data_IF_826997208857
#
_entry.id   IF_826997208857
#
_cell.length_a   1.000
_cell.length_b   1.000
_cell.length_c   1.000
_cell.angle_alpha   90.00
_cell.angle_beta   90.00
_cell.angle_gamma   90.00
#
_symmetry.space_group_name_H-M   'P 1'
#
loop_
_entity.id
_entity.type
_entity.pdbx_description
1 polymer ?
#
# COMPACT_ATOMS: atom_id res chain seq x y z
N UNK A 1 21.68 7.92 25.05
CA UNK A 1 20.67 6.79 24.49
C UNK A 1 20.78 6.36 22.89
N UNK A 2 20.93 5.17 22.99
CA UNK A 2 20.52 4.78 21.49
C UNK A 2 19.18 4.75 20.91
N UNK A 3 18.71 6.32 20.14
CA UNK A 3 17.51 5.47 19.55
C UNK A 3 17.24 4.49 18.51
N UNK A 4 16.77 3.79 18.59
CA UNK A 4 16.01 3.22 17.44
C UNK A 4 14.90 2.93 16.52
N UNK A 5 14.82 3.10 15.45
CA UNK A 5 13.95 3.80 14.90
C UNK A 5 13.78 3.26 13.41
N UNK A 6 12.52 3.03 13.06
CA UNK A 6 12.12 2.77 11.79
C UNK A 6 11.29 3.14 10.65
N UNK A 7 10.97 3.76 9.58
CA UNK A 7 10.21 4.48 9.20
C UNK A 7 9.43 3.65 7.60
N UNK A 8 8.40 3.72 8.03
CA UNK A 8 7.11 3.20 7.46
C UNK A 8 6.54 4.44 6.40
N UNK A 9 7.21 4.77 5.31
CA UNK A 9 6.31 5.58 3.90
C UNK A 9 5.08 5.34 3.96
N UNK A 10 3.65 5.79 4.06
CA UNK A 10 2.57 5.62 3.75
C UNK A 10 2.77 6.19 1.79
N UNK A 11 2.25 5.31 0.66
CA UNK A 11 2.75 5.46 -0.71
C UNK A 11 1.24 6.04 -0.68
N UNK A 12 1.21 6.59 -1.75
CA UNK A 12 -0.44 7.29 -2.65
C UNK A 12 0.09 6.09 -3.86
N UNK A 13 -1.37 5.54 -3.66
CA UNK A 13 -1.60 4.50 -4.28
C UNK A 13 -3.04 5.01 -5.19
N UNK A 14 -2.46 4.84 -6.88
CA UNK A 14 -3.36 4.97 -7.55
C UNK A 14 -4.66 4.26 -7.83
N UNK A 15 -5.77 4.42 -8.22
CA UNK A 15 -6.82 3.62 -8.43
C UNK A 15 -6.48 3.50 -10.07
N UNK A 16 -7.51 2.35 -10.30
CA UNK A 16 -7.65 1.95 -12.09
C UNK A 16 -7.66 3.51 -12.73
N UNK A 17 -7.00 3.73 -13.46
CA UNK A 17 -7.18 4.90 -15.05
C UNK A 17 -8.59 4.80 -15.34
N UNK A 18 -9.47 3.56 -15.43
CA UNK A 18 -10.59 3.44 -16.12
C UNK A 18 -11.49 3.88 -15.35
N UNK A 19 -11.21 4.92 -14.00
CA UNK A 19 -12.27 5.32 -13.28
C UNK A 19 -12.18 6.80 -13.04
N UNK A 20 -11.18 7.29 -13.89
CA UNK A 20 -10.57 8.62 -14.12
C UNK A 20 -11.55 9.68 -14.81
N UNK A 21 -11.19 10.98 -14.54
CA UNK A 21 -12.25 11.85 -15.30
C UNK A 21 -11.26 11.73 -16.38
N UNK A 22 -11.88 12.43 -17.64
CA UNK A 22 -10.75 13.08 -19.09
C UNK A 22 -10.37 13.96 -18.21
N UNK A 23 -10.14 15.08 -17.62
CA UNK A 23 -9.09 16.31 -17.14
C UNK A 23 -7.92 15.29 -16.37
N UNK A 24 -8.24 14.37 -15.33
CA UNK A 24 -7.44 13.56 -14.64
C UNK A 24 -6.29 12.46 -15.41
N UNK A 25 -6.86 12.18 -16.60
CA UNK A 25 -6.07 11.44 -17.76
C UNK A 25 -5.22 11.97 -18.45
N UNK A 26 -5.50 13.61 -18.85
CA UNK A 26 -4.79 14.48 -19.50
C UNK A 26 -3.58 14.42 -18.58
N UNK A 27 -3.52 14.76 -17.07
CA UNK A 27 -2.51 14.48 -16.34
C UNK A 27 -1.30 13.82 -16.33
N UNK A 28 -0.35 13.77 -17.04
CA UNK A 28 0.20 12.60 -17.03
C UNK A 28 1.55 12.93 -16.12
N UNK A 29 1.16 13.90 -15.16
CA UNK A 29 2.17 13.85 -13.56
C UNK A 29 1.86 12.85 -12.73
N UNK A 30 2.44 11.84 -12.26
CA UNK A 30 2.54 10.68 -11.26
C UNK A 30 2.25 11.35 -9.71
N UNK A 31 2.55 12.58 -9.75
CA UNK A 31 2.90 13.37 -8.57
C UNK A 31 1.35 14.22 -8.45
N UNK A 32 0.34 14.30 -9.38
CA UNK A 32 -0.48 14.77 -9.23
C UNK A 32 -1.67 14.49 -8.16
N UNK A 33 -1.67 14.30 -6.58
CA UNK A 33 -2.85 14.37 -6.13
C UNK A 33 -4.30 14.58 -6.22
N UNK A 34 -4.78 13.56 -5.96
CA UNK A 34 -6.64 13.83 -6.35
C UNK A 34 -7.29 12.80 -5.48
N UNK A 35 -8.57 13.00 -4.70
CA UNK A 35 -9.72 12.28 -4.14
C UNK A 35 -9.78 11.07 -5.32
N UNK A 36 -10.40 11.67 -6.33
CA UNK A 36 -10.80 10.18 -7.18
C UNK A 36 -9.46 9.73 -7.70
N UNK A 37 -8.48 10.66 -8.03
CA UNK A 37 -7.05 9.89 -8.41
C UNK A 37 -6.63 8.84 -8.14
N UNK A 38 -6.79 8.79 -6.67
CA UNK A 38 -5.85 7.90 -5.32
C UNK A 38 -6.41 7.92 -4.03
N UNK A 39 -5.36 7.47 -3.20
CA UNK A 39 -5.59 7.25 -1.65
C UNK A 39 -4.48 6.68 -0.95
N UNK A 40 -3.69 7.67 0.09
CA UNK A 40 -2.84 7.01 0.68
C UNK A 40 -2.84 5.33 1.39
N UNK A 41 -2.26 4.69 0.86
CA UNK A 41 -2.39 3.12 1.40
C UNK A 41 -1.82 2.82 2.72
N UNK A 42 -2.67 3.38 3.54
CA UNK A 42 -2.56 3.25 5.24
C UNK A 42 -1.91 2.05 5.56
N UNK A 43 -2.63 0.70 4.87
CA UNK A 43 -2.77 -0.54 5.18
C UNK A 43 -1.12 -1.16 4.87
N UNK A 44 -0.69 -0.19 3.94
CA UNK A 44 0.64 -1.16 3.17
C UNK A 44 1.96 -0.99 3.86
N UNK A 45 2.54 -1.78 3.85
CA UNK A 45 4.23 -1.86 5.01
C UNK A 45 5.78 -2.27 3.95
N UNK A 46 4.84 -2.19 2.72
CA UNK A 46 6.37 -3.07 1.99
C UNK A 46 7.23 -2.11 1.82
N UNK A 47 7.73 -1.05 1.75
CA UNK A 47 8.23 0.27 1.79
C UNK A 47 8.95 0.77 3.40
N UNK A 48 10.11 0.25 3.70
CA UNK A 48 10.87 0.79 4.81
C UNK A 48 12.47 0.96 4.96
N UNK A 49 12.39 2.06 5.64
CA UNK A 49 14.25 2.76 5.97
C UNK A 49 13.96 2.22 7.48
N UNK A 50 15.19 1.31 7.66
CA UNK A 50 15.94 0.74 8.60
C UNK A 50 17.29 0.27 8.78
N UNK A 51 18.07 1.18 10.07
CA UNK A 51 18.94 0.63 10.47
C UNK A 51 19.82 -0.68 10.42
N UNK A 52 20.75 -1.18 10.03
CA UNK A 52 20.68 -2.24 9.67
C UNK A 52 21.27 -3.14 11.17
N UNK A 53 21.67 -2.48 12.32
CA UNK A 53 21.57 -2.84 13.35
C UNK A 53 20.43 -3.22 14.01
N UNK A 54 19.41 -2.72 13.45
CA UNK A 54 17.63 -2.56 13.96
C UNK A 54 16.83 -3.51 13.21
N UNK A 55 17.76 -4.01 12.05
CA UNK A 55 16.93 -5.43 11.23
C UNK A 55 17.63 -6.36 11.53
N UNK A 56 18.91 -6.57 12.31
CA UNK A 56 19.34 -7.47 12.98
C UNK A 56 18.73 -7.63 14.21
N UNK A 57 18.22 -6.60 14.83
CA UNK A 57 17.66 -6.88 16.23
C UNK A 57 16.25 -7.64 16.26
N UNK A 58 15.31 -7.32 15.08
CA UNK A 58 14.16 -7.72 14.46
C UNK A 58 14.32 -9.14 13.83
N UNK A 59 15.74 -9.46 13.81
CA UNK A 59 16.13 -11.12 13.08
C UNK A 59 15.36 -11.12 12.27
N UNK A 60 15.77 -9.68 10.84
CA UNK A 60 15.35 -9.55 9.49
C UNK A 60 14.05 -9.91 8.97
N UNK A 61 14.28 -10.12 7.45
CA UNK A 61 12.60 -10.75 7.27
C UNK A 61 12.24 -12.26 7.21
N UNK A 62 11.17 -12.77 7.22
CA UNK A 62 10.33 -14.00 7.56
C UNK A 62 11.05 -14.71 6.35
N UNK A 63 11.71 -15.17 5.83
CA UNK A 63 12.30 -15.82 4.48
C UNK A 63 11.15 -17.52 4.06
N UNK A 64 10.13 -17.49 5.15
CA UNK A 64 9.37 -18.84 5.04
C UNK A 64 7.86 -18.44 4.54
N UNK A 65 7.65 -17.15 4.57
CA UNK A 65 7.05 -16.73 3.58
C UNK A 65 6.61 -16.84 1.90
N UNK A 66 6.08 -17.66 1.27
CA UNK A 66 6.55 -17.65 -0.08
C UNK A 66 5.41 -17.10 -0.74
N UNK A 67 5.37 -16.58 -2.08
CA UNK A 67 4.34 -16.06 -2.99
C UNK A 67 3.82 -14.31 -2.62
N UNK A 68 3.02 -13.75 -2.88
CA UNK A 68 2.42 -12.51 -2.80
C UNK A 68 2.05 -12.49 -1.37
N UNK A 69 2.40 -11.04 -0.61
CA UNK A 69 1.88 -10.89 0.86
C UNK A 69 2.22 -11.14 1.82
N UNK A 70 1.76 -10.89 2.69
CA UNK A 70 2.11 -10.93 4.14
C UNK A 70 3.47 -10.45 4.89
N UNK A 71 4.51 -11.12 3.91
CA UNK A 71 6.30 -10.65 4.44
C UNK A 71 6.32 -9.40 5.20
N UNK A 72 5.84 -8.20 4.37
CA UNK A 72 5.59 -6.86 5.13
C UNK A 72 5.19 -7.02 6.38
N UNK A 73 3.72 -7.88 6.25
CA UNK A 73 3.03 -7.65 7.71
C UNK A 73 3.46 -7.98 8.44
N UNK A 74 4.04 -9.73 8.74
CA UNK A 74 5.25 -10.15 9.27
C UNK A 74 6.11 -8.99 9.61
N UNK A 75 6.74 -8.31 9.28
CA UNK A 75 8.34 -7.91 9.71
C UNK A 75 8.01 -6.58 10.23
N UNK A 76 6.70 -5.60 9.87
CA UNK A 76 5.66 -4.61 10.41
C UNK A 76 5.32 -4.93 11.97
N UNK A 77 4.75 -6.03 12.28
CA UNK A 77 4.15 -6.70 13.59
C UNK A 77 5.16 -6.97 14.25
N UNK A 78 6.30 -7.90 13.78
CA UNK A 78 7.64 -7.54 14.59
C UNK A 78 8.16 -6.36 15.07
N UNK A 79 8.36 -5.39 14.25
CA UNK A 79 8.82 -4.19 14.35
C UNK A 79 7.83 -3.58 15.88
N UNK A 80 6.75 -3.51 15.54
CA UNK A 80 5.67 -3.17 16.56
C UNK A 80 5.48 -3.69 18.05
N UNK A 81 6.58 -4.77 18.42
CA UNK A 81 6.41 -5.66 19.12
C UNK A 81 8.24 -5.59 19.88
N UNK A 82 8.91 -4.78 19.30
CA UNK A 82 9.75 -4.58 19.44
C UNK A 82 9.97 -3.20 20.01
N UNK A 83 11.62 -2.78 20.75
CA UNK A 83 11.89 -1.94 21.24
C UNK A 83 11.79 -0.32 20.20
N UNK A 84 11.79 -0.58 19.14
CA UNK A 84 11.76 -0.04 17.59
C UNK A 84 10.72 1.38 17.90
N UNK A 85 11.25 2.46 18.01
CA UNK A 85 10.34 3.56 17.57
C UNK A 85 9.59 3.79 16.20
N UNK A 86 8.51 3.38 15.65
CA UNK A 86 8.01 3.51 14.46
C UNK A 86 7.57 4.62 14.00
N UNK A 87 7.90 5.22 13.30
CA UNK A 87 7.07 6.42 12.35
C UNK A 87 6.68 5.96 11.18
N UNK A 88 5.82 6.62 10.89
CA UNK A 88 5.51 6.37 9.91
C UNK A 88 4.28 7.82 8.79
N UNK A 89 4.04 8.16 8.06
CA UNK A 89 3.70 9.40 7.91
C UNK A 89 3.46 9.14 5.88
N UNK A 90 2.25 10.01 5.67
CA UNK A 90 1.56 9.83 3.72
C UNK A 90 3.30 10.36 3.24
N UNK A 91 3.82 9.80 2.41
CA UNK A 91 4.96 10.07 1.46
C UNK A 91 4.63 10.95 0.31
N UNK A 92 4.41 12.09 -0.03
CA UNK A 92 4.18 12.62 -1.33
C UNK A 92 5.20 11.86 -2.21
N UNK A 93 6.07 12.30 -1.96
CA UNK A 93 7.43 11.80 -3.05
C UNK A 93 7.27 9.94 -3.58
N UNK A 94 6.38 9.70 -2.82
CA UNK A 94 6.41 7.97 -3.09
C UNK A 94 4.74 7.69 -3.71
N UNK A 95 4.74 7.49 -5.11
CA UNK A 95 3.56 7.07 -6.11
C UNK A 95 3.90 5.72 -6.14
N UNK A 96 2.34 4.63 -6.14
CA UNK A 96 2.38 3.84 -6.72
C UNK A 96 1.58 3.61 -7.71
N UNK A 97 1.96 3.84 -8.78
CA UNK A 97 1.23 4.01 -10.33
C UNK A 97 0.84 2.48 -10.49
N UNK A 98 -1.10 3.48 -11.09
CA UNK A 98 -1.74 2.15 -10.81
C UNK A 98 -0.95 0.60 -12.25
N UNK A 99 -1.13 -0.61 -11.64
CA UNK A 99 -0.91 -1.77 -12.40
C UNK A 99 -2.61 -2.26 -12.33
N UNK A 100 -2.80 -3.41 -12.83
CA UNK A 100 -3.71 -4.74 -13.08
C UNK A 100 -3.73 -5.37 -12.11
N UNK A 101 -3.88 -5.86 -10.96
CA UNK A 101 -3.55 -6.81 -10.22
C UNK A 101 -4.68 -7.75 -10.27
N UNK A 102 -3.77 -9.23 -10.33
CA UNK A 102 -3.73 -10.70 -10.61
C UNK A 102 -4.05 -11.64 -9.10
N UNK A 103 -5.43 -11.50 -8.74
CA UNK A 103 -4.78 -13.08 -8.09
C UNK A 103 -5.23 -14.28 -8.12
N UNK A 104 -4.00 -14.88 -7.82
CA UNK A 104 -4.04 -16.17 -7.90
C UNK A 104 -4.82 -17.45 -7.18
N UNK A 105 -5.45 -17.82 -7.89
CA UNK A 105 -6.70 -18.98 -6.60
C UNK A 105 -5.39 -20.31 -6.05
N UNK A 106 -4.38 -19.87 -6.01
CA UNK A 106 -3.57 -20.84 -5.63
C UNK A 106 -2.71 -20.03 -4.35
N UNK A 107 -3.07 -19.32 -4.55
CA UNK A 107 -2.78 -17.91 -3.26
C UNK A 107 -3.24 -18.70 -1.61
N UNK A 108 -2.41 -18.82 -0.45
CA UNK A 108 -3.10 -19.31 0.46
C UNK A 108 -4.42 -18.50 0.76
N UNK A 109 -4.80 -18.40 1.60
CA UNK A 109 -6.44 -18.03 2.00
C UNK A 109 -5.66 -16.75 2.42
N UNK A 110 -5.23 -16.36 3.21
CA UNK A 110 -4.94 -15.12 4.11
C UNK A 110 -4.52 -14.53 3.01
N UNK A 111 -3.63 -14.79 2.25
CA UNK A 111 -2.79 -13.87 1.14
C UNK A 111 -3.96 -13.46 -0.18
N UNK A 112 -4.74 -14.61 -0.53
CA UNK A 112 -5.54 -14.65 -1.46
C UNK A 112 -6.58 -13.05 -0.69
N UNK A 113 -7.15 -13.46 0.46
CA UNK A 113 -7.95 -12.09 0.54
C UNK A 113 -7.41 -11.08 0.76
N UNK A 114 -6.04 -10.93 0.94
CA UNK A 114 -5.10 -9.19 1.03
C UNK A 114 -5.51 -9.37 -0.24
N UNK A 115 -5.03 -10.36 -1.05
CA UNK A 115 -5.09 -9.61 -2.82
C UNK A 115 -6.07 -8.96 -3.14
N UNK A 116 -7.26 -9.75 -2.90
CA UNK A 116 -8.49 -9.23 -3.91
C UNK A 116 -8.84 -7.94 -2.86
N UNK A 117 -8.36 -7.64 -1.40
CA UNK A 117 -8.38 -6.47 -0.83
C UNK A 117 -8.19 -5.00 -1.38
N UNK A 118 -6.64 -5.92 -1.84
CA UNK A 118 -6.05 -4.78 -2.81
C UNK A 118 -6.37 -4.36 -3.87
N UNK A 119 -6.70 -5.46 -4.50
CA UNK A 119 -7.50 -5.11 -5.86
C UNK A 119 -8.81 -3.92 -5.75
N UNK A 120 -9.66 -4.69 -4.64
CA UNK A 120 -11.22 -4.02 -4.65
C UNK A 120 -10.80 -2.17 -4.26
N UNK A 121 -9.39 -2.28 -3.30
CA UNK A 121 -9.27 -0.77 -2.89
C UNK A 121 -8.64 -0.06 -3.90
N UNK A 122 -8.01 -0.47 -4.86
CA UNK A 122 -7.68 -0.18 -6.02
C UNK A 122 -8.50 0.44 -7.71
N UNK A 123 -10.07 0.11 -7.26
CA UNK A 123 -10.60 0.12 -8.12
C UNK A 123 -10.91 1.69 -8.45
N UNK A 124 -11.70 2.11 -7.66
CA UNK A 124 -12.07 3.70 -7.50
C UNK A 124 -12.43 4.44 -6.34
N UNK A 125 -12.19 5.88 -6.34
CA UNK A 125 -12.87 6.21 -5.23
C UNK A 125 -14.36 6.19 -5.24
N UNK A 126 -14.59 6.40 -3.55
CA UNK A 126 -15.96 5.94 -3.43
C UNK A 126 -17.12 7.06 -4.03
N UNK A 127 -16.34 8.48 -4.28
CA UNK A 127 -17.27 9.56 -5.04
C UNK A 127 -17.44 9.19 -6.66
N UNK A 128 -16.20 8.32 -6.80
CA UNK A 128 -16.40 7.94 -8.44
C UNK A 128 -17.15 7.02 -8.14
N UNK A 129 -17.53 5.61 -7.36
CA UNK A 129 -18.45 4.97 -7.51
C UNK A 129 -19.77 5.44 -7.60
N UNK A 130 -19.91 6.29 -6.10
CA UNK A 130 -21.82 7.25 -6.34
C UNK A 130 -21.70 8.02 -7.66
N UNK A 131 -20.85 8.68 -8.40
CA UNK A 131 -21.39 9.03 -9.22
C UNK A 131 -21.69 8.21 -10.58
N UNK A 132 -20.75 6.95 -10.59
CA UNK A 132 -21.52 5.81 -11.68
C UNK A 132 -23.36 5.17 -11.47
N UNK A 133 -23.27 5.15 -9.77
CA UNK A 133 -24.50 4.44 -9.29
C UNK A 133 -25.49 5.62 -9.39
N UNK A 134 -25.45 6.85 -8.93
CA UNK A 134 -26.62 7.83 -9.58
C UNK A 134 -26.95 8.07 -11.04
N UNK A 135 -26.01 7.54 -12.03
CA UNK A 135 -26.84 7.14 -13.61
C UNK A 135 -27.75 6.58 -13.67
N UNK A 136 -27.80 5.04 -12.72
CA UNK A 136 -29.03 4.35 -12.98
C UNK A 136 -30.53 5.04 -11.83
N UNK A 137 -30.18 5.82 -10.96
CA UNK A 137 -31.36 6.49 -10.45
C UNK A 137 -32.46 7.39 -10.63
#
# INVERSE_FOLDING_TARGET
MKEFQVYFPIVFSEYSPETWSDSDRLLSDAFHYGRKRGYFRHFGFGLVSIYKSDLDLIGGMNLNIQGWGMEDVDFFERCVHSPLRIMRAPDPGLVHIYHTIHCAESLPEKQYIMCIGSKAASLASLDSLVDQLSAYS
#
